data_IF_702343547894
#
_entry.id   IF_702343547894
#
_cell.length_a   1.000
_cell.length_b   1.000
_cell.length_c   1.000
_cell.angle_alpha   90.00
_cell.angle_beta   90.00
_cell.angle_gamma   90.00
#
_symmetry.space_group_name_H-M   'P 1'
#
loop_
_entity.id
_entity.type
_entity.pdbx_description
1 polymer ?
#
# COMPACT_ATOMS: atom_id res chain seq x y z
N UNK A 1 -4.54 9.96 -15.94
CA UNK A 1 -4.06 8.88 -15.10
C UNK A 1 -2.80 9.36 -15.29
N UNK A 2 -1.50 9.67 -14.01
CA UNK A 2 -0.48 10.05 -14.07
C UNK A 2 -0.08 8.77 -13.63
N UNK A 3 0.86 7.81 -14.88
CA UNK A 3 1.01 6.25 -14.24
C UNK A 3 2.22 6.59 -13.44
N UNK A 4 2.11 5.47 -12.79
CA UNK A 4 2.90 5.20 -11.90
C UNK A 4 4.62 5.69 -12.32
N UNK A 5 5.04 5.68 -13.55
CA UNK A 5 6.10 5.88 -14.20
C UNK A 5 6.30 7.41 -13.60
N UNK A 6 5.67 8.46 -13.69
CA UNK A 6 5.54 9.38 -13.25
C UNK A 6 6.58 10.12 -12.25
N UNK A 7 7.01 9.19 -11.25
CA UNK A 7 7.56 9.54 -9.81
C UNK A 7 8.75 8.54 -10.02
N UNK A 8 9.45 7.84 -10.80
CA UNK A 8 10.30 7.01 -10.31
C UNK A 8 11.15 7.85 -12.25
N UNK A 9 12.66 8.20 -11.10
CA UNK A 9 13.09 8.74 -12.44
C UNK A 9 13.49 7.88 -13.82
N UNK A 10 13.26 8.13 -14.99
CA UNK A 10 13.76 7.44 -16.03
C UNK A 10 15.04 6.72 -16.07
N UNK A 11 14.99 4.90 -16.60
CA UNK A 11 15.94 4.60 -16.43
C UNK A 11 17.14 4.18 -15.10
N UNK A 12 15.88 4.30 -13.94
CA UNK A 12 16.27 4.30 -12.75
C UNK A 12 17.19 2.69 -12.30
N UNK A 13 17.28 1.91 -13.13
CA UNK A 13 17.95 0.66 -12.85
C UNK A 13 19.25 1.18 -13.52
N UNK A 14 19.36 1.68 -14.83
CA UNK A 14 20.92 1.74 -15.30
C UNK A 14 21.59 2.90 -14.73
N UNK A 15 20.27 4.20 -13.67
CA UNK A 15 21.06 5.03 -13.20
C UNK A 15 21.78 4.70 -11.95
N UNK A 16 20.94 3.89 -10.95
CA UNK A 16 21.34 3.06 -9.37
C UNK A 16 22.80 1.77 -10.18
N UNK A 17 22.72 1.04 -11.08
CA UNK A 17 23.88 0.07 -11.61
C UNK A 17 25.03 0.96 -11.50
N UNK A 18 25.26 2.57 -12.28
CA UNK A 18 26.32 3.24 -12.38
C UNK A 18 26.69 3.85 -11.03
N UNK A 19 25.60 3.89 -10.27
CA UNK A 19 25.95 4.85 -9.06
C UNK A 19 26.84 3.60 -8.29
N UNK A 20 26.03 2.48 -7.81
CA UNK A 20 26.31 1.44 -7.44
C UNK A 20 28.06 1.13 -7.84
N UNK A 21 28.42 0.96 -9.28
CA UNK A 21 30.01 0.84 -9.36
C UNK A 21 30.56 1.32 -9.35
N UNK A 22 30.30 2.88 -9.49
CA UNK A 22 30.97 4.47 -8.86
C UNK A 22 31.31 4.24 -7.51
N UNK A 23 30.91 3.31 -6.90
CA UNK A 23 30.66 3.53 -5.46
C UNK A 23 30.23 4.21 -4.68
N UNK A 24 29.24 4.91 -5.54
CA UNK A 24 28.57 5.48 -4.40
C UNK A 24 27.06 4.68 -3.58
N UNK A 25 27.19 4.77 -2.06
CA UNK A 25 26.50 3.86 -0.95
C UNK A 25 24.95 4.54 -1.07
N UNK A 26 25.20 5.82 -1.17
CA UNK A 26 23.60 6.41 -0.10
C UNK A 26 23.12 7.42 -1.58
N UNK A 27 21.81 7.01 -2.01
CA UNK A 27 21.10 8.46 -2.31
C UNK A 27 20.26 8.66 -1.80
N UNK A 28 20.06 10.32 -1.46
CA UNK A 28 18.89 10.98 -0.76
C UNK A 28 17.55 11.19 -1.87
N UNK A 29 16.25 10.74 -1.70
CA UNK A 29 15.64 10.99 -2.73
C UNK A 29 14.15 11.40 -1.99
N UNK A 30 13.09 12.01 -2.29
CA UNK A 30 11.73 12.19 -1.66
C UNK A 30 10.45 12.26 -2.96
N UNK A 31 9.70 12.93 -3.53
CA UNK A 31 8.72 13.21 -4.64
C UNK A 31 7.62 12.34 -3.77
N UNK A 32 7.79 11.23 -3.19
CA UNK A 32 6.98 10.08 -2.88
C UNK A 32 6.01 10.53 -1.85
N UNK A 33 6.76 11.38 -1.00
CA UNK A 33 6.55 11.78 0.02
C UNK A 33 6.33 10.99 1.10
N UNK A 34 6.75 9.29 1.21
CA UNK A 34 6.75 8.43 2.27
C UNK A 34 8.06 8.27 2.85
N UNK A 35 8.24 7.99 3.60
CA UNK A 35 9.84 7.15 4.81
C UNK A 35 9.65 6.07 4.15
N UNK A 36 10.79 6.01 3.38
CA UNK A 36 11.42 4.72 2.76
C UNK A 36 13.05 4.51 2.78
N UNK A 37 13.48 3.28 2.72
CA UNK A 37 14.99 2.47 2.61
C UNK A 37 14.90 1.71 1.83
N UNK A 38 15.77 1.32 0.24
CA UNK A 38 15.25 0.54 -0.54
C UNK A 38 17.18 0.12 -0.68
N UNK A 39 17.07 -1.12 -1.43
CA UNK A 39 18.59 -1.36 -1.87
C UNK A 39 18.59 -2.06 -3.30
N UNK A 40 19.43 -1.58 -4.02
CA UNK A 40 19.97 -1.99 -5.05
C UNK A 40 21.13 -2.50 -4.83
N UNK A 41 21.07 -3.77 -6.03
CA UNK A 41 22.88 -4.21 -6.30
C UNK A 41 23.19 -4.47 -7.42
N UNK A 42 24.16 -4.13 -7.36
CA UNK A 42 24.53 -4.02 -9.06
C UNK A 42 25.34 -5.22 -9.56
N UNK A 43 25.71 -5.91 -10.83
CA UNK A 43 26.21 -6.86 -11.22
C UNK A 43 27.24 -7.20 -10.64
N UNK A 44 27.81 -6.35 -10.40
CA UNK A 44 29.62 -5.97 -9.21
C UNK A 44 29.36 -6.78 -8.03
N UNK A 45 27.91 -6.32 -7.17
CA UNK A 45 27.78 -6.97 -6.24
C UNK A 45 28.08 -5.61 -4.94
N UNK A 46 28.09 -4.69 -5.72
CA UNK A 46 27.89 -3.13 -5.20
C UNK A 46 26.56 -2.82 -4.61
N UNK A 47 26.60 -2.43 -3.73
CA UNK A 47 24.85 -1.96 -3.12
C UNK A 47 24.80 -0.67 -2.96
N UNK A 48 24.10 -0.11 -3.43
CA UNK A 48 23.69 1.13 -3.26
C UNK A 48 22.11 1.50 -2.45
N UNK A 49 21.70 2.68 -1.63
CA UNK A 49 21.17 2.75 -1.08
C UNK A 49 20.29 3.44 -1.28
N UNK A 50 19.06 4.02 -1.54
CA UNK A 50 18.39 5.06 -1.38
C UNK A 50 17.59 5.18 -0.61
N UNK A 51 17.54 6.50 0.31
CA UNK A 51 16.84 6.37 1.36
C UNK A 51 15.50 7.85 0.69
N UNK A 52 14.38 7.21 0.79
CA UNK A 52 13.18 8.31 0.41
C UNK A 52 12.49 8.65 2.01
N UNK A 53 13.10 10.50 1.90
CA UNK A 53 12.28 11.11 3.20
C UNK A 53 11.14 11.59 3.17
N UNK A 54 10.28 11.82 4.45
CA UNK A 54 8.88 12.31 3.54
C UNK A 54 9.01 13.69 3.60
N UNK A 55 8.09 14.40 3.26
CA UNK A 55 7.58 15.72 3.27
C UNK A 55 7.89 16.24 4.59
N UNK A 56 8.31 17.61 5.01
CA UNK A 56 7.83 18.20 6.18
C UNK A 56 6.65 18.94 6.24
N UNK A 57 6.37 18.82 5.11
CA UNK A 57 4.51 19.55 5.29
C UNK A 57 3.66 18.46 5.44
N UNK A 58 3.51 16.87 5.39
CA UNK A 58 2.95 16.65 5.71
C UNK A 58 3.09 15.58 6.54
N UNK A 59 2.16 14.61 7.11
CA UNK A 59 2.29 13.27 7.97
C UNK A 59 3.56 11.94 7.32
N UNK A 60 4.21 12.00 8.11
CA UNK A 60 4.95 11.84 9.22
C UNK A 60 5.37 13.06 9.74
N UNK A 61 5.64 14.17 9.03
CA UNK A 61 6.53 14.84 9.65
C UNK A 61 7.65 14.85 10.35
N UNK A 62 8.53 13.60 9.55
CA UNK A 62 9.79 13.14 9.44
C UNK A 62 11.14 13.73 8.86
N UNK A 63 12.05 13.46 9.90
CA UNK A 63 14.01 14.11 9.20
C UNK A 63 14.29 12.72 8.87
N UNK A 64 15.53 12.56 8.51
CA UNK A 64 16.20 10.99 8.76
C UNK A 64 17.57 12.02 9.03
N UNK A 65 18.15 11.13 10.18
CA UNK A 65 19.81 11.76 10.83
C UNK A 65 20.49 10.71 10.18
N UNK A 66 22.06 10.94 9.47
CA UNK A 66 22.44 10.16 9.04
C UNK A 66 23.95 10.30 9.37
N UNK A 67 24.67 9.42 9.96
CA UNK A 67 26.14 9.19 10.55
C UNK A 67 26.81 8.34 9.69
N UNK A 68 28.23 8.54 9.14
CA UNK A 68 29.20 8.06 8.31
C UNK A 68 30.18 8.11 9.02
N UNK A 69 30.88 6.72 8.85
CA UNK A 69 31.99 6.36 9.40
C UNK A 69 32.72 4.75 8.67
N UNK A 70 33.71 4.24 8.56
CA UNK A 70 34.57 3.76 7.73
C UNK A 70 33.92 2.44 8.00
N UNK A 71 32.92 2.16 8.98
CA UNK A 71 32.85 0.22 9.18
C UNK A 71 31.25 0.29 9.27
N UNK A 72 30.86 0.96 8.93
CA UNK A 72 29.45 1.34 9.29
C UNK A 72 28.60 2.54 8.78
N UNK A 73 27.17 2.90 8.38
CA UNK A 73 26.29 4.10 8.13
C UNK A 73 25.04 3.56 8.92
N UNK A 74 24.92 4.48 9.91
CA UNK A 74 23.92 4.30 10.93
C UNK A 74 22.85 5.58 10.18
N UNK A 75 21.36 4.79 9.97
CA UNK A 75 20.74 5.97 9.63
C UNK A 75 19.66 5.64 11.02
N UNK A 76 18.37 7.24 11.10
CA UNK A 76 17.63 7.25 12.29
C UNK A 76 16.77 8.34 11.75
N UNK A 77 15.60 7.87 11.57
CA UNK A 77 14.13 8.48 11.61
C UNK A 77 14.15 9.26 12.69
N UNK A 78 13.94 10.65 12.96
CA UNK A 78 13.43 11.50 13.95
C UNK A 78 12.18 12.30 13.84
N UNK A 79 11.14 12.40 14.56
CA UNK A 79 9.95 13.38 14.31
C UNK A 79 9.82 14.65 14.75
N UNK A 80 9.47 15.71 13.77
CA UNK A 80 8.66 17.16 15.02
C UNK A 80 7.98 16.84 15.11
N UNK A 81 7.95 17.27 16.13
CA UNK A 81 6.41 17.40 17.42
C UNK A 81 6.04 18.88 17.31
N UNK A 82 7.19 19.94 17.37
CA UNK A 82 6.52 21.10 17.09
C UNK A 82 7.62 21.67 16.51
N UNK A 83 6.60 23.22 15.77
CA UNK A 83 7.00 23.76 14.93
C UNK A 83 7.01 25.81 15.65
N UNK A 84 7.56 26.56 14.84
CA UNK A 84 7.15 28.09 16.02
C UNK A 84 5.73 28.37 14.92
N UNK A 85 4.66 28.46 16.03
CA UNK A 85 3.24 28.43 15.58
C UNK A 85 3.25 30.35 15.28
N UNK A 86 3.74 30.99 15.85
CA UNK A 86 4.06 32.70 15.89
C UNK A 86 4.50 32.72 14.41
N UNK A 87 5.69 32.17 13.89
CA UNK A 87 6.12 32.19 12.50
C UNK A 87 4.97 31.83 11.87
N UNK A 88 5.08 30.63 11.61
CA UNK A 88 3.51 29.91 10.73
C UNK A 88 2.23 30.67 10.61
N UNK A 89 1.85 31.65 12.03
CA UNK A 89 0.57 32.13 11.43
C UNK A 89 0.79 34.06 10.81
N UNK A 90 2.21 34.25 11.19
CA UNK A 90 2.71 35.41 10.30
C UNK A 90 2.97 35.61 8.84
N UNK A 91 3.69 34.18 8.45
CA UNK A 91 3.89 34.04 7.38
C UNK A 91 2.56 33.16 6.32
N UNK A 92 1.69 32.47 7.04
CA UNK A 92 0.88 32.04 6.33
C UNK A 92 -1.07 32.80 6.43
N UNK A 93 -1.46 32.48 5.67
CA UNK A 93 -2.82 32.98 6.09
C UNK A 93 -3.66 32.14 5.86
N UNK A 94 -5.03 31.85 6.61
CA UNK A 94 -6.23 31.20 6.20
C UNK A 94 -6.16 29.68 7.57
N UNK A 95 -4.99 29.90 8.50
CA UNK A 95 -4.95 28.85 9.59
C UNK A 95 -6.60 29.38 10.39
N UNK A 96 -7.56 28.66 10.80
CA UNK A 96 -8.34 29.28 12.20
C UNK A 96 -7.62 28.63 13.26
N UNK A 97 -8.54 29.61 14.51
CA UNK A 97 -7.36 29.73 15.99
C UNK A 97 -8.04 28.13 16.39
N UNK A 98 -8.54 27.07 15.99
CA UNK A 98 -9.24 25.85 16.07
C UNK A 98 -8.10 25.00 15.87
N UNK A 99 -7.32 25.26 14.41
CA UNK A 99 -6.66 24.91 13.35
C UNK A 99 -5.11 24.89 14.45
N UNK A 100 -4.88 25.94 14.71
CA UNK A 100 -3.61 26.01 15.69
C UNK A 100 -3.21 25.74 16.78
N UNK A 101 -4.57 25.62 17.36
CA UNK A 101 -4.79 25.23 18.83
C UNK A 101 -4.70 23.65 18.96
N UNK A 102 -5.37 22.81 17.98
CA UNK A 102 -5.28 21.34 17.60
C UNK A 102 -3.76 20.96 17.11
N UNK A 103 -3.06 22.01 16.23
CA UNK A 103 -1.54 21.49 16.12
C UNK A 103 -0.24 22.02 17.37
N UNK A 104 -1.12 22.70 18.00
CA UNK A 104 -0.03 23.14 19.60
C UNK A 104 -0.29 22.03 20.58
N UNK A 105 -1.63 21.09 20.23
CA UNK A 105 -1.90 20.28 21.38
C UNK A 105 -1.25 18.73 20.74
N UNK A 106 -1.27 18.45 19.83
CA UNK A 106 -0.65 17.63 19.41
C UNK A 106 -0.29 17.47 17.83
N UNK A 107 0.79 18.38 17.33
CA UNK A 107 0.87 18.72 16.07
C UNK A 107 0.96 17.45 14.94
N UNK A 108 1.74 15.94 15.15
CA UNK A 108 1.48 14.80 14.72
C UNK A 108 0.56 14.21 14.61
N UNK A 109 -0.91 14.37 15.42
CA UNK A 109 -1.93 13.80 15.47
C UNK A 109 -2.72 14.59 14.55
N UNK A 110 -2.79 15.87 14.74
CA UNK A 110 -3.02 16.71 13.56
C UNK A 110 -2.84 16.62 11.84
N UNK A 111 -1.48 16.74 12.04
CA UNK A 111 -0.91 15.79 10.92
C UNK A 111 -1.55 14.92 10.10
N UNK A 112 -1.27 13.64 10.83
CA UNK A 112 -2.27 12.27 10.49
C UNK A 112 -3.57 12.77 10.56
N UNK A 113 -3.97 13.33 10.93
CA UNK A 113 -5.73 13.61 10.76
C UNK A 113 -5.77 14.30 9.73
N UNK A 114 -5.41 15.28 9.18
CA UNK A 114 -5.09 15.68 7.60
C UNK A 114 -4.62 14.92 6.59
N UNK A 115 -3.70 14.22 7.03
CA UNK A 115 -3.50 13.03 5.79
C UNK A 115 -4.60 11.97 5.61
N UNK A 116 -5.28 11.31 6.74
CA UNK A 116 -6.33 10.60 6.27
C UNK A 116 -8.15 11.25 5.90
N UNK A 117 -8.06 12.28 6.62
CA UNK A 117 -9.32 13.58 5.55
C UNK A 117 -8.80 13.06 4.21
N UNK A 118 -7.69 13.74 3.87
CA UNK A 118 -6.98 13.75 2.51
C UNK A 118 -7.09 12.33 1.55
N UNK A 119 -6.57 11.42 2.15
CA UNK A 119 -6.63 10.02 1.17
C UNK A 119 -7.99 9.54 1.13
N UNK A 120 -8.72 9.89 1.94
CA UNK A 120 -10.52 9.78 2.06
C UNK A 120 -10.15 10.70 0.62
N UNK A 121 -10.87 12.04 1.00
CA UNK A 121 -11.30 12.03 -0.13
C UNK A 121 -10.52 12.13 -1.68
N UNK A 122 -9.55 11.56 -1.43
CA UNK A 122 -8.91 11.37 -2.54
C UNK A 122 -9.54 9.94 -3.52
N UNK A 123 -9.32 8.85 -2.45
CA UNK A 123 -10.24 7.77 -2.51
C UNK A 123 -11.40 7.94 -3.08
N UNK A 124 -12.44 8.60 -2.33
CA UNK A 124 -13.72 8.78 -2.97
C UNK A 124 -13.83 9.15 -3.74
N UNK A 125 -13.04 10.69 -4.51
CA UNK A 125 -12.93 10.87 -5.63
C UNK A 125 -12.38 9.84 -6.84
N UNK A 126 -11.53 9.20 -6.57
CA UNK A 126 -10.70 8.46 -7.53
C UNK A 126 -11.60 6.65 -7.70
N UNK A 127 -12.84 6.99 -7.17
CA UNK A 127 -13.81 6.02 -7.06
C UNK A 127 -15.20 6.58 -7.85
N UNK A 128 -15.24 8.01 -8.58
CA UNK A 128 -16.40 8.60 -8.42
C UNK A 128 -16.15 8.18 -10.27
N UNK A 129 -17.52 8.02 -10.60
CA UNK A 129 -17.43 7.39 -11.96
C UNK A 129 -16.73 8.20 -13.33
N UNK A 130 -16.96 9.74 -13.53
CA UNK A 130 -15.64 10.37 -14.11
C UNK A 130 -14.39 10.00 -14.30
N UNK A 131 -13.92 9.40 -12.69
CA UNK A 131 -12.32 9.44 -12.65
C UNK A 131 -12.18 8.07 -13.09
N UNK A 132 -13.02 6.77 -12.87
CA UNK A 132 -13.04 5.77 -13.40
C UNK A 132 -13.08 5.56 -14.87
N UNK A 133 -13.60 6.57 -15.73
CA UNK A 133 -13.54 6.60 -16.94
C UNK A 133 -14.70 5.94 -17.49
N UNK A 134 -15.75 5.86 -16.58
CA UNK A 134 -17.08 5.01 -17.14
C UNK A 134 -17.82 5.89 -17.76
N UNK A 135 -18.27 6.26 -18.76
CA UNK A 135 -19.32 6.34 -19.68
C UNK A 135 -21.07 6.07 -19.19
N UNK A 136 -20.94 7.14 -18.28
CA UNK A 136 -22.73 7.05 -17.76
C UNK A 136 -23.61 6.38 -18.75
N UNK A 137 -23.89 6.58 -20.31
CA UNK A 137 -24.16 6.35 -20.84
C UNK A 137 -24.21 4.55 -21.29
N UNK A 138 -22.81 3.67 -20.83
CA UNK A 138 -22.77 2.45 -20.97
C UNK A 138 -23.57 1.58 -20.00
N UNK A 139 -23.94 0.28 -20.89
CA UNK A 139 -25.01 -0.63 -20.36
C UNK A 139 -24.71 -0.67 -18.86
N UNK A 140 -23.49 -1.20 -18.19
CA UNK A 140 -22.56 -1.30 -16.69
C UNK A 140 -22.43 -0.09 -16.08
N UNK A 141 -22.76 1.07 -16.68
CA UNK A 141 -22.62 2.01 -15.83
C UNK A 141 -23.09 2.08 -14.49
N UNK A 142 -24.81 1.62 -13.92
CA UNK A 142 -25.13 2.07 -13.14
C UNK A 142 -24.76 1.39 -12.26
N UNK A 143 -24.53 -0.17 -12.95
CA UNK A 143 -24.47 -0.81 -11.38
C UNK A 143 -23.43 -0.84 -10.43
N UNK A 144 -22.67 -0.34 -11.64
CA UNK A 144 -20.52 -0.01 -11.07
C UNK A 144 -20.84 1.18 -10.16
N UNK A 145 -21.66 2.67 -10.95
CA UNK A 145 -21.90 3.80 -9.64
C UNK A 145 -22.50 2.92 -8.35
N UNK A 146 -23.38 2.17 -8.71
CA UNK A 146 -24.16 1.99 -7.14
C UNK A 146 -23.38 1.06 -6.29
N UNK A 147 -22.09 0.37 -7.08
CA UNK A 147 -21.42 -0.07 -6.09
C UNK A 147 -20.35 0.10 -5.57
N UNK A 148 -20.28 1.42 -6.41
CA UNK A 148 -18.85 2.73 -5.68
C UNK A 148 -19.54 3.30 -4.57
N UNK A 149 -20.79 3.78 -4.84
CA UNK A 149 -21.17 4.92 -3.48
C UNK A 149 -21.86 3.76 -2.77
N UNK A 150 -22.42 2.37 -2.67
CA UNK A 150 -22.65 1.80 -1.71
C UNK A 150 -21.14 0.91 -0.41
N UNK A 151 -20.07 0.99 -1.15
CA UNK A 151 -19.27 0.59 -0.73
C UNK A 151 -18.15 2.17 0.09
N UNK A 152 -18.52 3.10 -0.67
CA UNK A 152 -18.59 4.20 0.32
C UNK A 152 -19.55 4.66 1.53
N UNK A 153 -20.71 4.56 1.34
CA UNK A 153 -21.49 4.24 2.57
C UNK A 153 -21.18 3.60 3.64
N UNK A 154 -20.78 2.22 3.36
CA UNK A 154 -20.58 1.07 4.46
C UNK A 154 -18.98 1.05 4.98
N UNK A 155 -18.33 1.85 3.96
CA UNK A 155 -17.15 2.44 5.21
C UNK A 155 -17.18 3.48 5.59
N UNK A 156 -18.42 4.05 5.86
CA UNK A 156 -18.38 5.30 7.12
C UNK A 156 -19.08 4.74 7.84
N UNK A 157 -20.12 3.41 8.09
CA UNK A 157 -20.51 3.08 9.06
C UNK A 157 -19.59 2.60 9.96
N UNK A 158 -20.06 2.31 11.15
CA UNK A 158 -19.22 2.22 12.53
C UNK A 158 -18.50 0.72 12.22
N UNK A 159 -17.44 0.32 12.47
CA UNK A 159 -17.07 -0.77 12.28
C UNK A 159 -17.53 -2.18 12.31
N UNK A 160 -17.69 -1.68 14.43
CA UNK A 160 -17.82 -2.66 15.25
C UNK A 160 -19.16 -2.09 15.62
N UNK A 161 -20.28 -3.19 16.41
CA UNK A 161 -21.65 -2.93 17.16
C UNK A 161 -22.85 -2.58 16.53
N UNK A 162 -23.79 -2.51 17.32
CA UNK A 162 -25.27 -2.78 16.92
C UNK A 162 -25.30 -1.92 15.31
N UNK A 163 -25.92 -1.89 14.34
CA UNK A 163 -26.21 -1.16 13.21
C UNK A 163 -24.58 -0.82 12.30
N UNK A 164 -23.60 -1.63 12.26
CA UNK A 164 -21.99 -1.25 12.03
C UNK A 164 -21.67 -2.69 10.91
N UNK A 165 -21.14 -2.01 10.15
CA UNK A 165 -20.19 -2.92 8.77
C UNK A 165 -20.23 -4.84 9.61
N UNK A 166 -19.79 -4.92 10.79
CA UNK A 166 -19.58 -6.24 11.24
C UNK A 166 -20.89 -6.81 11.83
N UNK A 167 -21.68 -6.35 11.73
CA UNK A 167 -23.68 -6.45 11.65
C UNK A 167 -23.91 -6.94 10.70
N UNK A 168 -23.65 -6.32 9.68
CA UNK A 168 -23.66 -6.45 7.93
C UNK A 168 -22.98 -8.02 7.38
N UNK A 169 -22.02 -7.75 7.66
CA UNK A 169 -21.04 -8.74 7.28
C UNK A 169 -21.19 -10.50 8.07
N UNK A 170 -22.03 -10.16 9.30
CA UNK A 170 -22.54 -11.60 10.07
C UNK A 170 -23.69 -11.99 9.34
N UNK A 171 -24.55 -11.19 8.81
CA UNK A 171 -25.73 -11.89 8.10
C UNK A 171 -25.34 -12.56 6.34
N UNK A 172 -23.96 -12.34 6.25
CA UNK A 172 -23.33 -12.88 5.43
C UNK A 172 -22.54 -14.39 5.54
N UNK A 173 -22.15 -14.41 6.60
CA UNK A 173 -21.55 -15.40 7.54
C UNK A 173 -19.74 -15.01 7.72
N UNK A 174 -19.88 -13.83 7.32
CA UNK A 174 -18.15 -13.37 7.58
C UNK A 174 -18.01 -12.28 8.56
N UNK A 175 -16.77 -12.76 9.33
CA UNK A 175 -16.74 -12.44 10.70
C UNK A 175 -15.30 -11.32 10.80
N UNK A 176 -16.23 -10.43 11.20
CA UNK A 176 -14.96 -9.24 11.31
C UNK A 176 -14.59 -8.97 13.03
N UNK A 177 -13.42 -9.22 13.33
CA UNK A 177 -13.13 -8.98 15.01
C UNK A 177 -13.50 -7.48 15.25
N UNK A 178 -13.20 -7.87 16.56
CA UNK A 178 -13.38 -6.61 17.60
C UNK A 178 -12.11 -5.97 17.57
N UNK A 179 -12.55 -4.30 17.14
CA UNK A 179 -11.67 -3.03 16.94
C UNK A 179 -12.15 -1.93 17.11
N UNK A 180 -11.20 -1.31 17.73
CA UNK A 180 -11.24 0.09 18.32
C UNK A 180 -11.64 1.10 17.18
N UNK A 181 -10.97 0.66 15.65
CA UNK A 181 -11.44 1.67 14.58
C UNK A 181 -12.87 2.10 14.69
N UNK A 182 -13.47 2.98 14.47
CA UNK A 182 -14.75 3.89 14.63
C UNK A 182 -15.50 3.42 13.32
N UNK A 183 -14.30 3.06 11.94
CA UNK A 183 -15.11 3.19 10.85
C UNK A 183 -13.97 2.35 10.18
N UNK A 184 -14.81 1.78 8.55
CA UNK A 184 -13.61 1.11 7.57
C UNK A 184 -12.80 2.26 6.86
N UNK A 185 -13.17 3.50 7.02
CA UNK A 185 -12.40 4.52 6.64
C UNK A 185 -11.12 5.14 7.44
N UNK A 186 -11.95 4.69 8.71
CA UNK A 186 -10.51 4.82 9.89
C UNK A 186 -9.04 4.01 10.28
N UNK A 187 -9.53 2.78 9.07
CA UNK A 187 -9.31 1.39 9.05
C UNK A 187 -8.02 1.69 7.69
N UNK A 188 -8.74 2.09 6.94
CA UNK A 188 -8.15 2.17 5.31
C UNK A 188 -7.17 2.77 5.35
N UNK A 189 -7.50 4.22 6.11
CA UNK A 189 -6.69 5.57 6.17
C UNK A 189 -5.62 5.61 6.88
N UNK A 190 -5.57 4.75 8.25
CA UNK A 190 -4.46 4.30 9.25
C UNK A 190 -3.89 3.22 8.79
N UNK A 191 -4.04 2.48 7.58
CA UNK A 191 -3.22 1.51 7.03
C UNK A 191 -2.14 2.40 5.90
N UNK A 192 -2.83 3.82 5.37
CA UNK A 192 -1.98 4.66 4.47
C UNK A 192 -0.91 5.28 5.21
N UNK A 193 -1.52 5.73 6.14
CA UNK A 193 -0.67 6.50 6.91
C UNK A 193 0.50 5.87 7.46
N UNK A 194 0.66 4.30 7.96
CA UNK A 194 1.28 3.57 8.57
C UNK A 194 2.30 3.43 7.27
N UNK A 195 1.75 3.37 5.94
CA UNK A 195 2.62 2.76 4.82
C UNK A 195 3.87 4.00 4.82
N UNK A 196 2.82 5.96 4.77
CA UNK A 196 3.67 6.76 5.01
C UNK A 196 4.84 7.15 5.58
N UNK A 197 4.76 6.31 6.88
CA UNK A 197 5.95 6.46 7.84
C UNK A 197 6.57 5.20 8.11
N UNK A 198 6.55 4.29 6.71
CA UNK A 198 7.46 3.47 6.83
C UNK A 198 7.23 2.67 7.57
N UNK A 199 6.18 2.41 7.91
CA UNK A 199 5.79 1.27 9.12
C UNK A 199 5.49 0.11 8.12
N UNK A 200 6.39 -1.29 8.36
CA UNK A 200 6.47 -2.35 7.31
C UNK A 200 5.60 -3.48 8.53
N UNK A 201 4.84 -3.10 9.38
CA UNK A 201 4.22 -4.05 10.13
C UNK A 201 3.27 -4.72 9.79
N UNK A 202 2.81 -4.77 8.56
CA UNK A 202 1.36 -5.17 8.24
C UNK A 202 1.35 -5.88 6.68
N UNK A 203 1.11 -7.38 6.89
CA UNK A 203 1.23 -8.22 5.82
C UNK A 203 -0.12 -8.96 5.33
N UNK A 204 -0.55 -9.45 4.51
CA UNK A 204 -1.88 -9.99 4.28
C UNK A 204 -2.41 -10.96 4.93
N UNK A 205 -1.58 -11.39 6.33
CA UNK A 205 -2.07 -11.94 7.40
C UNK A 205 -2.66 -11.40 8.73
N UNK A 206 -2.34 -9.17 8.61
CA UNK A 206 -2.68 -8.64 9.57
C UNK A 206 -3.68 -8.62 10.35
N UNK A 207 -4.40 -8.39 11.13
CA UNK A 207 -5.63 -8.34 11.37
C UNK A 207 -6.59 -7.25 10.62
N UNK A 208 -5.83 -5.86 10.64
CA UNK A 208 -6.19 -5.11 10.05
C UNK A 208 -6.41 -4.81 8.51
N UNK A 209 -5.51 -5.80 7.83
CA UNK A 209 -5.48 -6.20 6.37
C UNK A 209 -6.59 -7.16 6.23
N UNK A 210 -7.18 -8.10 6.95
CA UNK A 210 -8.02 -8.93 6.24
C UNK A 210 -9.50 -8.16 6.89
N UNK A 211 -9.43 -7.32 8.05
CA UNK A 211 -10.67 -6.73 8.98
C UNK A 211 -11.13 -5.92 7.56
N UNK A 212 -10.20 -5.17 7.15
CA UNK A 212 -10.48 -4.41 5.57
C UNK A 212 -10.96 -5.43 5.12
N UNK A 213 -10.45 -6.37 4.37
CA UNK A 213 -10.47 -7.66 3.34
C UNK A 213 -11.91 -8.01 3.51
N UNK A 214 -12.62 -8.21 4.59
CA UNK A 214 -13.27 -8.68 5.22
C UNK A 214 -14.33 -7.81 4.87
N UNK A 215 -14.50 -6.50 5.33
CA UNK A 215 -15.66 -5.40 5.06
C UNK A 215 -15.47 -5.58 4.24
N UNK A 216 -14.46 -5.12 2.83
CA UNK A 216 -15.22 -5.03 1.64
C UNK A 216 -15.81 -6.60 0.95
N UNK A 217 -15.74 -7.46 1.31
CA UNK A 217 -15.99 -8.73 1.22
C UNK A 217 -17.70 -8.37 1.74
N UNK A 218 -17.81 -8.54 2.69
CA UNK A 218 -19.41 -7.71 3.47
C UNK A 218 -20.29 -7.22 2.87
N UNK A 219 -19.46 -5.95 2.31
CA UNK A 219 -20.38 -4.88 1.11
C UNK A 219 -20.39 -5.88 -0.15
N UNK A 220 -19.72 -6.59 -0.51
CA UNK A 220 -19.77 -6.82 -1.64
C UNK A 220 -21.25 -7.93 -1.68
N UNK A 221 -21.46 -8.96 -0.62
CA UNK A 221 -22.73 -9.48 -0.74
C UNK A 221 -24.14 -9.61 -0.02
N UNK A 222 -23.96 -7.92 0.22
CA UNK A 222 -25.23 -7.81 0.43
C UNK A 222 -25.71 -6.95 -0.64
N UNK A 223 -25.22 -6.03 -1.31
CA UNK A 223 -25.84 -5.67 -2.84
C UNK A 223 -25.73 -5.98 -4.07
N UNK A 224 -24.66 -7.33 -4.41
CA UNK A 224 -24.33 -7.83 -5.53
C UNK A 224 -25.03 -9.12 -6.11
N UNK A 225 -25.89 -9.84 -5.20
CA UNK A 225 -26.32 -10.85 -5.87
C UNK A 225 -27.49 -10.84 -6.43
N UNK A 226 -27.49 -9.66 -7.21
CA UNK A 226 -28.42 -9.42 -8.06
C UNK A 226 -28.19 -8.92 -9.39
N UNK A 227 -26.85 -8.96 -9.55
CA UNK A 227 -25.90 -7.79 -10.94
C UNK A 227 -25.76 -8.82 -11.94
N UNK A 228 -25.91 -9.37 -13.19
CA UNK A 228 -25.56 -9.86 -14.00
C UNK A 228 -23.52 -10.06 -14.37
N UNK A 229 -23.73 -11.06 -13.73
CA UNK A 229 -22.21 -11.47 -13.15
C UNK A 229 -21.32 -11.59 -14.50
N UNK A 230 -21.60 -12.20 -15.61
CA UNK A 230 -20.96 -11.55 -16.95
C UNK A 230 -20.54 -10.31 -17.48
N UNK A 231 -21.35 -9.46 -17.02
CA UNK A 231 -21.38 -7.95 -17.26
C UNK A 231 -20.10 -7.19 -16.11
N UNK A 232 -20.37 -7.40 -15.17
CA UNK A 232 -18.74 -6.94 -14.12
C UNK A 232 -17.83 -7.40 -14.29
N UNK A 233 -18.03 -8.88 -14.88
CA UNK A 233 -16.12 -9.57 -15.50
C UNK A 233 -15.68 -9.16 -16.67
N UNK A 234 -16.87 -8.86 -17.39
CA UNK A 234 -15.82 -7.66 -18.34
C UNK A 234 -15.28 -6.32 -18.35
N UNK A 235 -16.32 -5.68 -17.29
CA UNK A 235 -15.54 -4.55 -16.99
C UNK A 235 -14.27 -4.60 -16.42
N UNK A 236 -14.01 -5.47 -15.31
CA UNK A 236 -12.88 -5.43 -14.51
C UNK A 236 -11.88 -6.34 -15.91
N UNK A 237 -12.02 -6.98 -16.68
CA UNK A 237 -11.06 -7.02 -17.96
C UNK A 237 -10.58 -5.92 -18.51
N UNK A 238 -11.00 -5.16 -18.94
CA UNK A 238 -11.38 -3.88 -19.40
C UNK A 238 -10.32 -2.79 -18.41
N UNK A 239 -10.85 -2.60 -17.12
CA UNK A 239 -10.46 -1.56 -16.38
C UNK A 239 -8.79 -1.75 -16.07
N UNK A 240 -8.21 -3.52 -16.09
CA UNK A 240 -7.41 -4.21 -15.61
C UNK A 240 -6.53 -3.57 -17.25
N UNK A 241 -7.50 -3.86 -18.38
CA UNK A 241 -5.93 -3.79 -19.57
C UNK A 241 -6.21 -2.27 -19.50
N UNK A 242 -6.79 -0.95 -19.53
CA UNK A 242 -6.09 -0.02 -19.67
C UNK A 242 -5.45 0.72 -18.53
N UNK A 243 -5.11 -0.08 -17.05
CA UNK A 243 -4.26 0.03 -16.78
C UNK A 243 -3.08 -0.75 -16.71
N UNK A 244 -2.80 -1.42 -17.60
CA UNK A 244 -1.58 -2.08 -18.17
C UNK A 244 -1.84 -3.67 -17.64
N UNK A 245 -2.49 -4.25 -16.64
CA UNK A 245 -2.81 -5.17 -16.51
C UNK A 245 -3.60 -6.79 -17.13
N UNK A 246 -2.91 -7.93 -17.30
CA UNK A 246 -4.46 -8.97 -17.99
C UNK A 246 -5.14 -9.48 -17.06
N UNK A 247 -5.97 -10.26 -17.83
CA UNK A 247 -7.23 -10.61 -17.80
C UNK A 247 -7.27 -10.72 -16.16
N UNK A 248 -8.18 -11.01 -15.28
CA UNK A 248 -8.48 -11.78 -14.46
C UNK A 248 -7.61 -13.18 -13.92
N UNK A 249 -6.23 -13.32 -13.67
CA UNK A 249 -5.65 -14.24 -13.41
C UNK A 249 -6.70 -15.42 -12.29
N UNK A 250 -6.48 -17.05 -12.59
CA UNK A 250 -6.96 -17.89 -11.64
C UNK A 250 -6.32 -18.12 -10.44
N UNK A 251 -5.63 -17.26 -10.41
CA UNK A 251 -4.64 -16.93 -8.90
C UNK A 251 -5.28 -16.17 -8.08
N UNK A 252 -5.89 -15.07 -8.72
CA UNK A 252 -6.66 -13.53 -7.97
C UNK A 252 -8.27 -14.31 -7.17
N UNK A 253 -8.60 -15.25 -7.94
CA UNK A 253 -9.94 -15.95 -7.76
C UNK A 253 -9.50 -17.11 -6.62
N UNK A 254 -8.41 -17.79 -7.04
CA UNK A 254 -7.97 -19.24 -5.63
C UNK A 254 -7.54 -18.06 -4.45
N UNK A 255 -6.74 -17.21 -4.66
CA UNK A 255 -6.22 -16.29 -3.47
C UNK A 255 -8.02 -15.70 -2.76
N UNK A 256 -9.14 -14.96 -3.19
CA UNK A 256 -10.37 -15.26 -2.99
C UNK A 256 -10.82 -16.53 -2.24
N UNK A 257 -10.90 -17.44 -3.05
CA UNK A 257 -11.91 -18.74 -2.61
C UNK A 257 -11.01 -19.06 -0.73
N UNK A 258 -9.45 -18.63 -0.75
CA UNK A 258 -8.55 -19.32 0.36
C UNK A 258 -8.89 -18.35 1.55
N UNK A 259 -9.44 -17.33 1.07
CA UNK A 259 -9.32 -15.54 2.27
C UNK A 259 -10.53 -15.37 2.56
N UNK A 260 -11.27 -16.44 2.01
CA UNK A 260 -12.84 -15.26 1.95
C UNK A 260 -14.24 -16.15 1.48
N UNK A 261 -13.98 -17.59 0.65
CA UNK A 261 -14.29 -18.55 0.71
C UNK A 261 -15.80 -18.62 -1.04
N UNK A 262 -16.76 -18.86 -0.82
CA UNK A 262 -17.23 -18.91 -2.36
C UNK A 262 -17.60 -17.40 -2.34
N UNK A 263 -17.44 -17.47 -4.04
CA UNK A 263 -17.47 -16.43 -4.74
C UNK A 263 -18.19 -15.50 -5.32
N UNK A 264 -18.84 -14.46 -6.23
CA UNK A 264 -19.87 -14.25 -7.23
C UNK A 264 -18.61 -13.28 -8.53
N UNK A 265 -19.03 -13.12 -9.72
CA UNK A 265 -18.11 -12.42 -10.62
C UNK A 265 -17.91 -11.10 -9.75
N UNK A 266 -19.07 -10.42 -9.32
CA UNK A 266 -19.29 -8.93 -8.92
C UNK A 266 -18.16 -9.01 -7.37
N UNK A 267 -17.75 -9.92 -6.49
CA UNK A 267 -16.36 -10.09 -5.50
C UNK A 267 -15.43 -10.04 -6.37
N UNK A 268 -14.84 -10.59 -6.98
CA UNK A 268 -13.98 -10.51 -7.74
C UNK A 268 -13.33 -9.40 -8.15
N UNK A 269 -14.66 -8.42 -9.28
CA UNK A 269 -14.64 -6.78 -9.62
C UNK A 269 -13.88 -6.58 -8.41
N UNK A 270 -14.34 -5.71 -7.00
CA UNK A 270 -13.73 -5.44 -6.81
C UNK A 270 -12.49 -5.54 -6.13
N UNK A 271 -12.45 -6.94 -5.61
CA UNK A 271 -10.77 -7.39 -5.32
C UNK A 271 -9.87 -7.04 -6.63
N UNK A 272 -10.23 -7.60 -7.92
CA UNK A 272 -9.24 -6.80 -8.46
C UNK A 272 -8.95 -5.19 -8.83
N UNK A 273 -10.05 -4.05 -8.30
CA UNK A 273 -9.73 -2.90 -8.14
C UNK A 273 -9.09 -2.85 -6.76
N UNK A 274 -9.10 -3.86 -5.90
CA UNK A 274 -8.54 -3.32 -4.23
C UNK A 274 -7.81 -3.48 -4.45
N UNK A 275 -7.06 -4.50 -5.15
CA UNK A 275 -6.16 -5.53 -4.37
C UNK A 275 -4.51 -4.83 -5.18
N UNK A 276 -4.67 -3.80 -5.89
CA UNK A 276 -3.27 -2.97 -6.78
C UNK A 276 -2.80 -2.06 -5.39
N UNK A 277 -4.32 -1.48 -5.02
CA UNK A 277 -3.84 -0.88 -4.29
C UNK A 277 -3.59 -1.24 -2.24
N UNK A 278 -4.14 -2.77 -2.05
CA UNK A 278 -3.47 -3.62 -1.19
C UNK A 278 -2.36 -4.19 -0.91
N UNK A 279 -2.07 -4.63 -1.96
CA UNK A 279 -0.80 -5.19 -2.25
C UNK A 279 0.59 -4.35 -2.23
N UNK A 280 0.10 -2.73 -2.94
CA UNK A 280 1.64 -1.80 -2.47
C UNK A 280 1.54 -1.05 -1.06
N UNK A 281 0.53 -1.11 -0.69
CA UNK A 281 0.71 -0.94 0.95
C UNK A 281 1.01 -2.04 2.17
N UNK A 282 0.73 -2.89 1.32
CA UNK A 282 0.93 -4.38 2.73
C UNK A 282 2.23 -5.42 2.41
N UNK A 283 3.43 -5.32 1.78
CA UNK A 283 4.45 -6.09 1.78
C UNK A 283 5.63 -4.85 0.90
N UNK A 284 6.28 -4.38 1.76
CA UNK A 284 7.23 -3.75 1.85
C UNK A 284 8.38 -5.01 2.56
N UNK A 285 9.13 -5.25 1.91
CA UNK A 285 10.25 -6.40 2.49
C UNK A 285 11.37 -6.67 1.11
N UNK A 286 12.45 -5.51 1.53
CA UNK A 286 13.66 -5.23 0.62
C UNK A 286 14.93 -5.89 1.64
N UNK A 287 14.14 -6.06 3.13
CA UNK A 287 15.57 -6.28 4.28
C UNK A 287 15.73 -5.62 4.53
N UNK A 288 15.89 -4.05 4.35
CA UNK A 288 16.48 -2.62 5.28
C UNK A 288 15.10 -2.45 6.01
N UNK A 289 15.58 -2.07 7.02
CA UNK A 289 14.04 -1.60 7.92
C UNK A 289 14.34 0.43 7.27
N UNK A 290 12.95 0.84 7.46
CA UNK A 290 12.42 1.90 6.08
C UNK A 290 13.17 3.14 7.34
N UNK A 291 13.15 3.26 8.57
CA UNK A 291 13.27 4.52 9.70
C UNK A 291 14.75 4.24 10.45
N UNK A 292 15.18 3.20 10.86
CA UNK A 292 16.21 3.18 12.05
C UNK A 292 17.03 2.11 11.69
N UNK A 293 18.12 2.02 11.24
CA UNK A 293 19.04 0.78 11.02
C UNK A 293 20.43 1.22 10.51
N UNK A 294 21.43 0.28 10.28
CA UNK A 294 23.22 0.37 9.89
C UNK A 294 23.18 -0.61 9.18
N UNK A 295 23.49 0.07 8.16
CA UNK A 295 24.31 -0.65 6.99
C UNK A 295 25.85 -0.81 6.75
N UNK A 296 26.62 -1.22 6.15
CA UNK A 296 28.27 -1.29 5.56
C UNK A 296 28.83 -0.16 5.32
N UNK A 297 29.70 0.40 6.19
CA UNK A 297 30.77 1.90 5.84
C UNK A 297 31.63 1.53 4.07
N UNK A 298 32.24 2.86 3.91
CA UNK A 298 32.75 2.57 2.92
C UNK A 298 34.20 2.07 2.86
N UNK A 299 34.68 1.34 3.99
CA UNK A 299 35.89 0.97 4.29
C UNK A 299 35.54 -0.66 4.57
N UNK A 300 34.46 -1.36 4.73
CA UNK A 300 33.81 -2.60 4.70
C UNK A 300 33.94 -3.40 3.09
N UNK A 301 34.10 -2.77 2.42
CA UNK A 301 33.54 -3.16 0.72
C UNK A 301 34.59 -3.87 0.14
N UNK A 302 34.57 -4.90 0.06
CA UNK A 302 35.47 -6.07 -0.35
C UNK A 302 35.52 -6.76 -1.62
N UNK A 303 35.71 -7.51 -2.19
CA UNK A 303 35.49 -9.02 -3.50
C UNK A 303 34.86 -9.53 -2.75
N UNK A 304 35.02 -9.79 -1.17
CA UNK A 304 34.37 -11.40 -0.71
C UNK A 304 33.26 -10.81 -0.52
N UNK A 305 33.07 -9.52 0.33
CA UNK A 305 31.75 -8.91 0.70
C UNK A 305 30.33 -8.83 -0.99
N UNK A 306 31.27 -8.65 -1.62
CA UNK A 306 30.42 -8.20 -3.18
C UNK A 306 30.11 -9.56 -3.71
N UNK A 307 30.70 -10.62 -3.10
CA UNK A 307 30.29 -11.77 -4.13
C UNK A 307 29.61 -13.03 -2.95
N UNK A 308 29.67 -12.23 -1.80
CA UNK A 308 28.38 -12.13 -0.93
C UNK A 308 26.87 -12.00 -1.20
N UNK A 309 27.12 -10.44 -1.29
CA UNK A 309 26.32 -10.37 -1.99
C UNK A 309 25.30 -10.71 -3.05
N UNK A 310 26.14 -10.74 -4.06
CA UNK A 310 25.96 -11.49 -5.27
C UNK A 310 24.79 -12.63 -4.81
N UNK A 311 25.34 -13.33 -4.27
CA UNK A 311 24.34 -14.62 -3.77
C UNK A 311 23.62 -14.38 -3.07
N UNK A 312 23.59 -13.32 -1.86
CA UNK A 312 22.50 -13.12 -1.44
C UNK A 312 21.36 -12.61 -2.51
N UNK A 313 21.03 -11.45 -3.19
CA UNK A 313 20.72 -11.12 -4.50
C UNK A 313 19.99 -12.45 -5.36
N UNK A 314 21.59 -13.36 -5.91
CA UNK A 314 21.00 -14.38 -6.40
C UNK A 314 19.69 -14.85 -5.72
N UNK A 315 19.82 -15.36 -3.97
CA UNK A 315 18.99 -15.92 -3.10
C UNK A 315 17.67 -15.05 -2.85
N UNK A 316 17.60 -14.16 -2.56
CA UNK A 316 16.28 -12.97 -2.59
C UNK A 316 15.58 -12.96 -3.69
N UNK A 317 16.61 -12.89 -5.07
CA UNK A 317 15.47 -13.11 -6.56
C UNK A 317 14.95 -14.79 -6.53
N UNK A 318 15.98 -15.73 -5.43
CA UNK A 318 15.27 -16.98 -5.60
C UNK A 318 14.25 -18.03 -5.30
N UNK A 319 14.24 -16.60 -4.07
CA UNK A 319 13.45 -16.80 -2.74
C UNK A 319 11.97 -16.14 -2.72
N UNK A 320 12.06 -15.09 -3.34
CA UNK A 320 11.11 -14.83 -4.52
C UNK A 320 10.83 -15.29 -5.63
N UNK A 321 11.39 -16.16 -6.10
CA UNK A 321 10.73 -16.75 -7.41
C UNK A 321 10.77 -18.06 -6.67
N UNK A 322 10.95 -18.88 -5.31
CA UNK A 322 10.96 -19.64 -5.16
C UNK A 322 9.11 -19.40 -4.17
N UNK A 323 9.19 -18.32 -3.66
CA UNK A 323 7.73 -17.74 -3.12
C UNK A 323 6.89 -18.10 -4.12
N UNK A 324 7.17 -17.31 -4.97
CA UNK A 324 6.34 -17.31 -6.89
C UNK A 324 6.12 -18.90 -7.10
N UNK A 325 7.36 -19.78 -6.93
CA UNK A 325 7.00 -20.84 -7.37
C UNK A 325 6.63 -21.62 -6.45
N UNK A 326 6.81 -21.83 -5.20
CA UNK A 326 6.00 -22.29 -4.26
C UNK A 326 4.71 -21.81 -4.30
N UNK A 327 4.05 -20.54 -4.33
CA UNK A 327 2.76 -20.12 -4.57
C UNK A 327 2.33 -20.72 -6.01
N UNK A 328 3.12 -20.87 -6.90
CA UNK A 328 2.83 -22.05 -8.15
C UNK A 328 2.63 -23.37 -7.90
N UNK A 329 3.82 -23.43 -7.04
CA UNK A 329 3.64 -25.08 -6.79
C UNK A 329 2.21 -25.67 -5.77
N UNK A 330 1.92 -25.28 -4.97
CA UNK A 330 1.34 -25.01 -3.79
C UNK A 330 -0.04 -25.00 -4.41
N UNK A 331 -0.17 -24.45 -5.89
CA UNK A 331 -1.42 -24.07 -6.03
C UNK A 331 -1.60 -24.82 -7.12
N UNK A 332 -0.18 -25.36 -7.74
CA UNK A 332 -0.51 -26.75 -8.99
C UNK A 332 -0.78 -28.59 -7.89
N UNK A 333 -0.30 -28.21 -6.55
CA UNK A 333 -0.18 -29.28 -5.63
C UNK A 333 -1.63 -29.57 -5.15
N UNK A 334 -2.29 -28.13 -4.88
CA UNK A 334 -4.12 -28.17 -4.71
C UNK A 334 -4.42 -28.84 -5.67
N UNK A 335 -4.10 -28.40 -7.04
CA UNK A 335 -4.74 -28.92 -8.17
C UNK A 335 -4.78 -30.59 -8.50
N UNK A 336 -3.38 -31.21 -7.63
CA UNK A 336 -3.67 -32.51 -7.53
C UNK A 336 -4.57 -33.02 -6.25
N UNK A 337 -5.09 -32.50 -5.44
CA UNK A 337 -5.88 -33.08 -5.31
C UNK A 337 -7.26 -33.42 -5.76
N UNK A 338 -7.61 -32.52 -6.63
CA UNK A 338 -8.60 -32.38 -7.23
C UNK A 338 -8.85 -33.52 -8.36
N UNK A 339 -7.78 -33.57 -8.69
CA UNK A 339 -8.11 -34.81 -9.86
C UNK A 339 -7.79 -36.27 -9.20
N UNK A 340 -7.93 -36.51 -8.30
CA UNK A 340 -7.65 -37.90 -7.31
C UNK A 340 -8.87 -38.00 -6.83
N UNK A 341 -10.19 -36.91 -6.82
CA UNK A 341 -11.63 -37.99 -6.42
C UNK A 341 -12.77 -37.29 -7.51
#
# INVERSE_FOLDING_TARGET
MYSAESFIVKFHFTTAELFADWGIKTVFTGHEHCSDATVYTSALGNRLYDFATTSLAMYPLEYRVIKYNDNEIRYETRSVDKIDYDALTAATKGYTDEQISAMKNDLRAFSKGYLKAGVQYRLELSLSPEKMGIDENAAYSKPIIYAVDKLIELLRMPLCGENSLQSIAKEYGIEIPDSDYETGWDLATDLVAWHYSGGEHFDMSSVEVTTLLRAFAAILRSDFAGVADDVLLKAVNNILGDMGYGPIADSLIKFCISKFGVYTKAEIFLVGIASPVLYKFAYDNDGVDDNNGTIEGYGTVNLKSNVTNIFKNLGSLSERMVFYIQLVLSYLAKLNVIFLK
#
